data_IF_615884113640
#
_entry.id   IF_615884113640
#
_cell.length_a   1.000
_cell.length_b   1.000
_cell.length_c   1.000
_cell.angle_alpha   90.00
_cell.angle_beta   90.00
_cell.angle_gamma   90.00
#
_symmetry.space_group_name_H-M   'P 1'
#
loop_
_entity.id
_entity.type
_entity.pdbx_description
1 polymer ?
#
# COMPACT_ATOMS: atom_id res chain seq x y z
N UNK A 1 20.40 14.13 5.73
CA UNK A 1 20.03 14.91 6.65
C UNK A 1 19.65 14.24 8.25
N UNK A 2 20.29 14.53 9.40
CA UNK A 2 19.96 13.79 10.45
C UNK A 2 19.10 14.68 11.86
N UNK A 3 17.64 14.23 11.78
CA UNK A 3 16.96 15.24 12.26
C UNK A 3 16.38 14.84 13.75
N UNK A 4 16.05 15.60 14.51
CA UNK A 4 15.73 14.75 16.29
C UNK A 4 14.51 14.76 15.81
N UNK A 5 14.13 13.83 16.81
CA UNK A 5 11.96 14.11 17.10
C UNK A 5 11.82 14.72 17.09
N UNK A 6 12.22 15.83 18.24
CA UNK A 6 11.45 17.22 18.25
C UNK A 6 11.59 18.04 17.38
N UNK A 7 12.52 18.02 16.43
CA UNK A 7 12.34 18.88 15.06
C UNK A 7 11.15 18.74 13.78
N UNK A 8 11.39 16.87 14.06
CA UNK A 8 10.45 16.38 12.63
C UNK A 8 9.23 16.71 13.45
N UNK A 9 8.74 16.99 14.81
CA UNK A 9 7.45 17.71 15.31
C UNK A 9 7.38 18.83 15.18
N UNK A 10 8.54 19.74 14.66
CA UNK A 10 7.78 21.33 14.49
C UNK A 10 8.35 21.61 15.72
N UNK A 11 8.91 21.51 16.68
CA UNK A 11 9.70 21.91 18.15
C UNK A 11 11.14 22.12 18.12
N UNK A 12 11.24 23.65 18.22
CA UNK A 12 12.49 23.99 18.47
C UNK A 12 12.60 25.06 19.80
N UNK A 13 13.35 25.04 20.65
CA UNK A 13 13.44 26.06 21.44
C UNK A 13 12.34 26.03 22.44
N UNK A 14 11.82 25.01 22.85
CA UNK A 14 10.36 25.02 23.50
C UNK A 14 9.53 25.71 22.85
N UNK A 15 9.12 25.97 21.36
CA UNK A 15 8.18 26.12 20.88
C UNK A 15 7.84 25.12 19.84
N UNK A 16 6.52 25.16 19.54
CA UNK A 16 6.50 24.19 18.48
C UNK A 16 5.32 25.39 17.44
N UNK A 17 6.28 25.19 15.97
CA UNK A 17 5.46 25.71 14.73
C UNK A 17 4.30 25.55 14.36
N UNK A 18 3.98 23.94 14.62
CA UNK A 18 2.64 23.34 13.94
C UNK A 18 1.69 24.10 14.12
N UNK A 19 1.89 23.96 15.90
CA UNK A 19 0.91 24.72 17.18
C UNK A 19 0.72 26.20 17.51
N UNK A 20 2.41 26.76 17.06
CA UNK A 20 2.11 28.32 17.39
C UNK A 20 2.20 28.43 18.86
N UNK A 21 3.02 27.19 19.71
CA UNK A 21 2.58 27.34 20.75
C UNK A 21 4.02 27.32 22.21
N UNK A 22 4.13 27.70 22.87
CA UNK A 22 5.16 27.37 24.08
C UNK A 22 5.09 25.90 24.25
N UNK A 23 6.16 25.01 24.47
CA UNK A 23 6.06 23.33 24.68
C UNK A 23 6.86 23.25 25.92
N UNK A 24 6.21 23.07 27.71
CA UNK A 24 7.17 22.75 28.42
C UNK A 24 7.35 21.18 28.74
N UNK A 25 7.17 20.43 27.71
CA UNK A 25 7.39 19.25 28.11
C UNK A 25 6.73 18.48 26.83
N UNK A 26 6.99 16.93 26.63
CA UNK A 26 7.29 15.81 25.62
C UNK A 26 5.61 15.49 25.50
N UNK A 27 4.67 15.60 26.24
CA UNK A 27 3.35 15.41 26.16
C UNK A 27 2.70 16.00 25.24
N UNK A 28 3.01 17.31 24.74
CA UNK A 28 2.57 18.08 24.02
C UNK A 28 2.44 17.53 22.41
N UNK A 29 3.73 16.57 21.67
CA UNK A 29 3.55 15.57 20.71
C UNK A 29 2.74 14.50 20.57
N UNK A 30 1.59 14.23 21.72
CA UNK A 30 0.33 13.49 22.19
C UNK A 30 -0.67 13.92 21.80
N UNK A 31 -1.14 15.68 22.19
CA UNK A 31 -1.94 16.31 21.85
C UNK A 31 -2.65 16.11 20.21
N UNK A 32 -4.03 15.87 20.98
CA UNK A 32 -4.40 15.68 18.93
C UNK A 32 -4.58 16.47 18.16
N UNK A 33 -4.51 17.61 18.54
CA UNK A 33 -4.59 19.07 17.80
C UNK A 33 -3.40 19.03 17.01
N UNK A 34 -1.76 18.75 17.94
CA UNK A 34 -0.44 18.81 17.10
C UNK A 34 -0.69 17.75 15.61
N UNK A 35 -1.22 16.04 16.24
CA UNK A 35 -0.73 14.92 15.65
C UNK A 35 -1.72 15.21 13.73
N UNK A 36 -3.32 16.26 14.64
CA UNK A 36 -3.48 16.49 13.19
C UNK A 36 -2.88 17.45 12.40
N UNK A 37 -2.34 18.45 12.55
CA UNK A 37 -1.46 19.46 12.31
C UNK A 37 -0.09 18.92 11.66
N UNK A 38 0.46 17.96 12.38
CA UNK A 38 1.40 17.12 11.85
C UNK A 38 1.32 16.44 10.84
N UNK A 39 0.36 15.51 10.59
CA UNK A 39 -0.27 14.56 9.49
C UNK A 39 -0.54 15.89 8.02
N UNK A 40 -1.10 16.78 8.15
CA UNK A 40 -1.41 17.87 7.51
C UNK A 40 -0.51 18.64 6.71
N UNK A 41 0.42 19.34 7.38
CA UNK A 41 1.53 20.19 7.09
C UNK A 41 2.14 19.00 5.72
N UNK A 42 2.23 20.02 4.67
CA UNK A 42 2.70 20.03 3.53
C UNK A 42 4.08 19.87 3.90
N UNK A 43 5.16 18.95 3.25
CA UNK A 43 6.04 18.69 2.88
C UNK A 43 6.91 19.09 1.94
N UNK A 44 7.46 20.26 1.54
CA UNK A 44 7.92 20.95 0.16
C UNK A 44 9.58 20.43 0.34
N UNK A 45 10.00 19.79 -0.94
CA UNK A 45 11.05 19.38 -1.22
C UNK A 45 11.54 21.07 -2.25
N UNK A 46 12.91 21.53 -1.82
CA UNK A 46 12.89 22.97 -2.47
C UNK A 46 14.20 22.43 -3.72
N UNK A 47 15.15 21.67 -2.83
CA UNK A 47 15.94 21.03 -3.68
C UNK A 47 16.54 19.71 -3.59
N UNK A 48 17.50 18.88 -4.37
CA UNK A 48 18.01 17.41 -3.64
C UNK A 48 18.26 17.26 -2.84
N UNK A 49 18.31 18.13 -1.38
CA UNK A 49 18.90 17.89 -0.13
C UNK A 49 17.80 18.70 0.78
N UNK A 50 17.11 19.24 0.29
CA UNK A 50 16.43 20.71 1.16
C UNK A 50 15.01 20.45 1.31
N UNK A 51 14.79 20.00 2.65
CA UNK A 51 13.45 19.57 3.08
C UNK A 51 12.60 20.81 4.18
N UNK A 52 11.90 21.48 3.59
CA UNK A 52 10.81 22.61 4.36
C UNK A 52 9.56 22.32 4.74
N UNK A 53 8.83 22.64 5.59
CA UNK A 53 7.26 22.12 5.97
C UNK A 53 6.56 23.24 5.72
N UNK A 54 5.61 23.24 5.02
CA UNK A 54 4.40 24.49 5.32
C UNK A 54 4.01 24.15 6.34
N UNK A 55 3.90 25.31 7.47
CA UNK A 55 3.14 25.60 8.81
C UNK A 55 1.99 26.05 8.61
N UNK A 56 1.87 27.40 7.69
CA UNK A 56 0.74 28.22 7.16
C UNK A 56 0.85 28.90 5.29
N UNK A 57 -0.23 28.75 5.36
CA UNK A 57 -0.61 29.46 3.89
C UNK A 57 0.92 30.88 3.66
N UNK A 58 1.39 30.94 4.22
CA UNK A 58 2.54 32.22 4.66
C UNK A 58 3.93 31.79 4.84
N UNK A 59 4.10 30.87 5.65
CA UNK A 59 4.82 30.03 6.77
C UNK A 59 5.77 28.91 6.62
N UNK A 60 6.92 28.82 5.92
CA UNK A 60 7.73 27.69 5.88
C UNK A 60 8.84 27.36 7.31
N UNK A 61 9.02 26.13 7.56
CA UNK A 61 9.87 25.67 8.49
C UNK A 61 10.95 24.94 7.39
N UNK A 62 12.26 25.29 7.77
CA UNK A 62 13.45 24.81 6.86
C UNK A 62 14.29 23.84 8.07
N UNK A 63 14.20 22.65 7.66
CA UNK A 63 14.84 21.49 8.61
C UNK A 63 16.11 21.67 8.57
N UNK A 64 17.25 22.13 7.58
CA UNK A 64 18.60 22.54 7.66
C UNK A 64 18.99 23.76 8.63
N UNK A 65 18.10 24.71 8.77
CA UNK A 65 18.49 25.81 10.11
C UNK A 65 17.72 25.62 10.78
N UNK A 66 16.62 24.99 10.66
CA UNK A 66 15.27 25.04 12.51
C UNK A 66 15.29 26.51 12.45
N UNK A 67 14.89 26.83 11.17
CA UNK A 67 14.06 28.03 11.69
C UNK A 67 12.56 28.37 10.54
N UNK A 68 11.95 29.27 11.13
CA UNK A 68 10.76 29.24 10.01
C UNK A 68 11.23 30.93 9.04
N UNK A 69 10.30 30.78 7.98
CA UNK A 69 10.64 32.55 7.30
C UNK A 69 9.09 32.28 6.63
N UNK A 70 8.54 33.36 5.92
CA UNK A 70 7.34 33.81 4.72
C UNK A 70 7.65 32.90 3.27
N UNK A 71 7.01 32.56 2.46
CA UNK A 71 7.32 31.84 1.84
C UNK A 71 7.88 32.54 0.50
N UNK A 72 7.69 33.90 0.75
CA UNK A 72 7.89 34.93 -0.55
C UNK A 72 9.58 34.76 -0.42
N UNK A 73 10.08 34.91 0.86
CA UNK A 73 11.41 35.41 1.31
C UNK A 73 12.11 33.66 1.39
N UNK A 74 11.86 33.05 0.61
CA UNK A 74 12.57 31.55 0.51
C UNK A 74 13.73 31.56 -0.54
N UNK A 75 13.28 32.19 -1.75
CA UNK A 75 15.17 32.63 -2.26
C UNK A 75 16.04 33.61 -1.70
N UNK A 76 15.66 33.91 -0.87
CA UNK A 76 16.79 34.69 0.24
C UNK A 76 17.38 34.27 1.26
N UNK A 77 16.40 33.08 2.20
CA UNK A 77 17.38 32.21 2.67
C UNK A 77 18.40 31.59 2.25
N UNK A 78 18.47 31.08 1.29
CA UNK A 78 19.37 30.22 0.85
C UNK A 78 20.93 31.11 0.29
N UNK A 79 21.00 32.71 0.51
CA UNK A 79 22.16 33.46 0.24
C UNK A 79 22.84 33.72 1.60
N UNK A 80 22.16 33.96 2.79
CA UNK A 80 22.48 34.47 3.54
C UNK A 80 23.38 33.40 4.84
N UNK A 81 22.61 32.37 4.90
CA UNK A 81 23.57 31.64 5.88
C UNK A 81 24.93 30.47 5.11
N UNK A 82 25.28 31.33 3.91
CA UNK A 82 26.58 30.57 3.72
C UNK A 82 27.38 31.80 3.89
N UNK A 83 27.08 32.69 4.54
CA UNK A 83 28.06 34.29 5.29
C UNK A 83 27.94 34.05 6.45
N UNK A 84 27.43 33.07 7.54
CA UNK A 84 27.35 33.15 8.49
C UNK A 84 28.24 32.26 9.43
N UNK A 85 28.81 31.12 8.67
CA UNK A 85 29.84 29.91 9.04
C UNK A 85 31.07 30.52 8.91
N UNK A 86 31.52 31.48 9.00
CA UNK A 86 32.82 32.02 9.43
C UNK A 86 33.25 32.21 10.94
N UNK A 87 33.35 31.04 11.92
CA UNK A 87 33.73 31.15 12.94
C UNK A 87 34.22 32.32 13.73
N UNK A 88 33.42 32.67 14.37
CA UNK A 88 33.62 32.77 15.48
C UNK A 88 33.99 32.17 17.11
N UNK A 89 35.69 31.76 17.03
CA UNK A 89 36.77 32.59 17.34
C UNK A 89 36.22 32.27 19.09
N UNK A 90 36.92 31.31 19.82
CA UNK A 90 37.30 31.07 20.94
C UNK A 90 38.65 30.29 21.10
N UNK A 91 40.03 30.80 20.28
CA UNK A 91 41.15 30.76 21.49
C UNK A 91 41.42 28.98 21.08
N UNK A 92 42.43 28.84 20.63
CA UNK A 92 43.88 28.54 20.95
C UNK A 92 44.95 27.42 20.04
N UNK A 93 45.90 27.86 19.93
CA UNK A 93 47.25 27.20 19.71
C UNK A 93 47.51 26.54 17.95
N UNK A 94 48.16 27.01 17.53
CA UNK A 94 49.57 26.60 16.46
C UNK A 94 49.76 25.29 16.41
N UNK A 95 50.05 25.05 14.84
CA UNK A 95 51.05 24.84 14.45
C UNK A 95 50.76 23.95 13.51
N UNK A 96 51.84 24.34 12.19
CA UNK A 96 51.95 23.87 10.41
C UNK A 96 52.02 22.53 10.20
N UNK A 97 51.57 22.17 9.19
CA UNK A 97 52.49 21.52 7.95
C UNK A 97 51.54 21.33 6.65
N UNK A 98 52.43 21.20 5.79
CA UNK A 98 51.87 21.28 4.23
C UNK A 98 51.27 19.68 3.52
N UNK A 99 50.69 20.18 2.39
CA UNK A 99 49.83 19.11 1.71
C UNK A 99 50.62 18.05 1.14
N UNK A 100 49.68 16.84 0.81
CA UNK A 100 50.51 16.05 -0.38
C UNK A 100 49.19 15.72 -0.47
N UNK A 101 49.28 15.42 -2.12
CA UNK A 101 48.17 15.04 -2.84
C UNK A 101 48.95 13.51 -3.49
N UNK A 102 47.89 12.62 -3.69
CA UNK A 102 47.41 11.19 -4.32
C UNK A 102 46.60 10.98 -5.17
N UNK A 103 46.81 10.90 -6.51
CA UNK A 103 46.21 10.59 -7.72
C UNK A 103 46.15 8.61 -7.12
N UNK A 104 44.71 8.12 -7.71
CA UNK A 104 44.64 6.86 -8.37
C UNK A 104 43.58 6.50 -8.97
N UNK A 105 43.97 5.54 -10.25
CA UNK A 105 43.10 5.25 -11.42
C UNK A 105 42.56 3.73 -11.32
N UNK A 106 41.69 3.84 -12.01
CA UNK A 106 40.76 2.68 -12.06
C UNK A 106 40.76 1.38 -12.44
N UNK A 107 40.09 0.26 -11.89
CA UNK A 107 40.46 -1.13 -12.00
C UNK A 107 38.87 -1.66 -12.92
N UNK A 108 38.83 -2.79 -13.49
CA UNK A 108 37.96 -3.05 -14.49
C UNK A 108 36.69 -3.20 -14.06
N UNK A 109 35.47 -3.52 -14.55
CA UNK A 109 34.33 -3.98 -14.20
C UNK A 109 33.72 -5.48 -14.25
N UNK A 110 33.09 -5.18 -13.24
CA UNK A 110 32.77 -6.86 -12.96
C UNK A 110 31.64 -6.24 -13.83
N UNK A 111 30.70 -7.57 -14.40
CA UNK A 111 29.59 -7.68 -14.79
C UNK A 111 28.70 -8.36 -13.74
N UNK A 112 27.41 -7.45 -13.84
CA UNK A 112 26.70 -8.13 -12.79
C UNK A 112 25.42 -8.50 -13.04
N UNK A 113 25.70 -9.86 -12.44
CA UNK A 113 24.28 -10.54 -12.87
C UNK A 113 23.12 -10.41 -12.31
N UNK A 114 22.61 -9.98 -13.05
CA UNK A 114 21.45 -8.89 -12.16
C UNK A 114 20.08 -10.24 -12.45
N UNK A 115 20.03 -10.86 -11.00
CA UNK A 115 18.76 -10.87 -10.39
C UNK A 115 17.76 -11.62 -11.27
N UNK A 116 18.31 -13.44 -11.25
CA UNK A 116 17.15 -14.32 -11.72
C UNK A 116 16.22 -14.26 -10.86
N UNK A 117 16.46 -13.90 -9.48
CA UNK A 117 15.60 -14.09 -8.15
C UNK A 117 13.86 -13.50 -8.30
N UNK A 118 13.73 -13.03 -9.32
CA UNK A 118 12.63 -11.75 -8.77
C UNK A 118 11.47 -12.34 -9.65
N UNK A 119 11.45 -13.18 -10.44
CA UNK A 119 9.98 -13.93 -10.84
C UNK A 119 9.96 -15.43 -10.50
N UNK A 120 10.40 -15.52 -9.22
CA UNK A 120 10.50 -16.72 -9.03
C UNK A 120 9.47 -17.89 -7.82
N UNK A 121 8.51 -16.39 -7.49
CA UNK A 121 7.43 -16.45 -7.05
C UNK A 121 5.90 -16.30 -7.39
N UNK A 122 5.81 -16.60 -8.59
CA UNK A 122 4.59 -16.37 -9.29
C UNK A 122 3.95 -17.88 -9.10
N UNK A 123 2.24 -17.76 -8.94
CA UNK A 123 1.89 -19.14 -9.21
C UNK A 123 1.79 -20.30 -10.15
N UNK A 124 2.23 -19.71 -11.56
CA UNK A 124 2.58 -20.41 -12.64
C UNK A 124 3.62 -20.94 -12.10
N UNK A 125 4.73 -20.50 -11.46
CA UNK A 125 5.73 -21.72 -11.37
C UNK A 125 5.62 -22.72 -10.35
N UNK A 126 4.90 -22.26 -9.47
CA UNK A 126 4.26 -23.51 -8.60
C UNK A 126 3.40 -24.62 -9.58
N UNK A 127 2.59 -24.32 -10.43
CA UNK A 127 2.12 -25.44 -11.29
C UNK A 127 3.22 -26.00 -11.77
N UNK A 128 4.50 -25.36 -12.51
CA UNK A 128 5.47 -26.80 -13.37
C UNK A 128 6.16 -27.63 -12.05
N UNK A 129 5.67 -27.26 -11.06
CA UNK A 129 6.87 -28.12 -10.24
C UNK A 129 6.58 -29.55 -10.01
N UNK A 130 5.05 -29.50 -10.56
CA UNK A 130 4.91 -31.31 -11.08
C UNK A 130 5.53 -32.20 -12.20
N UNK A 131 6.14 -31.02 -12.75
CA UNK A 131 7.22 -31.60 -14.42
C UNK A 131 8.93 -31.66 -13.84
N UNK A 132 9.20 -30.72 -12.89
CA UNK A 132 10.25 -30.27 -12.69
C UNK A 132 10.74 -29.89 -11.45
N UNK A 133 12.07 -30.24 -11.25
CA UNK A 133 12.48 -30.30 -9.57
C UNK A 133 13.49 -28.74 -9.96
N UNK A 134 13.12 -27.51 -9.37
CA UNK A 134 13.30 -26.24 -9.51
C UNK A 134 13.94 -26.22 -7.97
N UNK A 135 15.25 -25.67 -8.43
CA UNK A 135 16.73 -24.94 -7.88
C UNK A 135 16.52 -23.59 -7.87
N UNK A 136 15.99 -22.75 -6.99
CA UNK A 136 16.29 -21.32 -6.85
C UNK A 136 17.39 -21.33 -7.41
N UNK A 137 18.25 -21.51 -5.89
CA UNK A 137 19.27 -20.99 -5.90
C UNK A 137 20.64 -20.68 -6.91
N UNK A 138 20.15 -21.47 -7.86
CA UNK A 138 21.29 -21.67 -8.99
C UNK A 138 20.44 -21.35 -10.27
N UNK A 139 18.96 -21.07 -10.19
CA UNK A 139 18.15 -20.87 -11.39
C UNK A 139 18.27 -22.12 -12.45
N UNK A 140 18.08 -23.59 -12.06
CA UNK A 140 18.18 -24.34 -12.71
C UNK A 140 17.42 -25.10 -12.29
N UNK A 141 16.95 -25.68 -13.06
CA UNK A 141 15.51 -26.98 -13.17
C UNK A 141 15.84 -28.20 -14.21
N UNK A 142 15.35 -29.38 -13.33
CA UNK A 142 15.71 -30.42 -13.95
C UNK A 142 14.25 -31.18 -14.73
N UNK A 143 14.31 -31.61 -15.66
CA UNK A 143 12.92 -32.31 -16.17
C UNK A 143 12.72 -33.80 -15.28
N UNK A 144 11.91 -34.52 -14.22
CA UNK A 144 10.95 -35.13 -14.02
C UNK A 144 10.98 -36.11 -15.14
N UNK A 145 10.63 -35.85 -15.77
CA UNK A 145 10.93 -37.01 -17.24
C UNK A 145 11.67 -37.31 -17.80
N UNK A 146 12.67 -36.41 -18.55
CA UNK A 146 14.12 -36.78 -19.35
C UNK A 146 15.43 -36.77 -18.30
N UNK A 147 14.88 -36.01 -17.46
CA UNK A 147 15.78 -35.77 -15.96
C UNK A 147 16.65 -34.59 -16.75
N UNK A 148 17.03 -33.68 -17.60
CA UNK A 148 17.67 -32.83 -18.75
C UNK A 148 17.57 -31.79 -17.80
N UNK A 149 19.22 -31.58 -17.24
CA UNK A 149 18.92 -29.75 -16.46
C UNK A 149 18.83 -28.64 -17.64
N UNK A 150 18.00 -27.59 -17.00
CA UNK A 150 18.06 -26.49 -17.97
C UNK A 150 18.40 -25.54 -17.07
N UNK A 151 19.83 -24.71 -17.62
CA UNK A 151 20.24 -23.42 -16.77
C UNK A 151 19.71 -22.49 -17.22
N UNK A 152 19.71 -21.08 -16.15
CA UNK A 152 19.11 -20.04 -16.19
C UNK A 152 17.68 -20.08 -17.14
N UNK A 153 16.85 -20.96 -16.60
CA UNK A 153 15.29 -21.21 -17.40
C UNK A 153 14.39 -20.09 -17.49
N UNK A 154 13.82 -19.84 -18.19
CA UNK A 154 12.69 -18.57 -17.74
C UNK A 154 11.38 -20.08 -18.07
N UNK A 155 10.57 -19.35 -17.23
CA UNK A 155 8.85 -19.94 -17.68
C UNK A 155 8.49 -20.58 -19.07
N UNK A 156 8.84 -19.85 -19.98
CA UNK A 156 8.64 -19.79 -21.45
C UNK A 156 9.23 -21.36 -21.51
N UNK A 157 10.63 -21.41 -21.31
CA UNK A 157 11.39 -22.46 -21.52
C UNK A 157 11.40 -23.95 -20.99
N UNK A 158 10.46 -23.74 -20.01
CA UNK A 158 9.95 -24.81 -19.04
C UNK A 158 8.89 -25.60 -20.08
N UNK A 159 7.82 -24.85 -20.29
CA UNK A 159 6.65 -24.42 -20.90
C UNK A 159 7.25 -25.58 -22.10
N UNK A 160 7.93 -25.09 -22.91
CA UNK A 160 8.77 -25.26 -24.29
C UNK A 160 9.01 -26.85 -24.25
N UNK A 161 10.18 -27.12 -23.10
CA UNK A 161 10.45 -28.21 -22.46
C UNK A 161 9.19 -29.25 -22.36
N UNK A 162 8.36 -29.19 -21.79
CA UNK A 162 7.36 -29.75 -21.34
C UNK A 162 6.36 -30.12 -22.91
N UNK A 163 6.02 -29.66 -23.52
CA UNK A 163 5.19 -29.99 -24.68
C UNK A 163 6.42 -30.60 -25.27
N UNK A 164 7.93 -30.34 -25.87
CA UNK A 164 8.31 -31.96 -26.34
C UNK A 164 8.03 -33.18 -25.60
N UNK A 165 7.90 -33.45 -24.52
CA UNK A 165 8.14 -34.63 -23.88
C UNK A 165 6.24 -35.09 -24.56
N UNK A 166 5.61 -34.13 -24.40
CA UNK A 166 4.07 -34.63 -25.09
C UNK A 166 3.36 -35.06 -26.77
N UNK A 167 4.97 -34.49 -27.53
CA UNK A 167 5.08 -34.89 -28.82
C UNK A 167 5.88 -35.98 -29.24
N UNK A 168 7.25 -36.22 -28.65
CA UNK A 168 8.09 -37.48 -28.75
C UNK A 168 7.30 -38.83 -28.06
N UNK A 169 6.19 -38.28 -27.19
CA UNK A 169 4.86 -39.36 -26.31
C UNK A 169 3.86 -39.95 -27.64
N UNK A 170 3.74 -39.28 -28.68
CA UNK A 170 2.30 -39.57 -29.60
C UNK A 170 2.93 -40.05 -31.11
N UNK A 171 4.34 -40.84 -31.50
CA UNK A 171 4.43 -41.93 -32.21
C UNK A 171 3.57 -42.86 -32.41
N UNK A 172 2.52 -43.60 -31.22
CA UNK A 172 2.25 -44.94 -31.48
C UNK A 172 0.93 -45.24 -31.14
N UNK A 173 0.02 -44.17 -31.74
CA UNK A 173 -1.50 -44.28 -32.04
C UNK A 173 -2.10 -43.56 -32.74
N UNK A 174 -2.20 -44.07 -34.59
CA UNK A 174 -2.95 -43.29 -35.04
C UNK A 174 -4.50 -43.54 -34.90
N UNK A 175 -4.64 -42.81 -34.11
CA UNK A 175 -6.05 -42.13 -34.03
C UNK A 175 -5.90 -40.19 -33.98
N UNK A 176 -6.27 -39.42 -34.71
CA UNK A 176 -6.62 -38.09 -35.26
C UNK A 176 -7.44 -37.72 -33.90
N UNK A 177 -6.43 -37.59 -32.28
CA UNK A 177 -7.05 -36.79 -31.80
C UNK A 177 -6.14 -35.62 -31.38
N UNK A 178 -6.26 -34.38 -32.09
CA UNK A 178 -5.76 -32.83 -31.74
C UNK A 178 -7.12 -32.23 -30.98
N UNK A 179 -6.62 -32.19 -29.51
CA UNK A 179 -7.36 -32.00 -29.06
C UNK A 179 -7.11 -30.02 -29.05
N UNK A 180 -7.48 -29.55 -29.93
CA UNK A 180 -7.87 -28.12 -30.34
C UNK A 180 -8.96 -28.25 -29.29
N UNK A 181 -9.11 -27.46 -27.91
CA UNK A 181 -10.34 -27.30 -27.71
C UNK A 181 -11.06 -26.53 -28.26
N UNK A 182 -11.97 -27.54 -29.33
CA UNK A 182 -12.84 -26.86 -30.05
C UNK A 182 -13.74 -26.08 -28.67
N UNK A 183 -13.96 -24.49 -28.80
CA UNK A 183 -15.47 -23.87 -27.88
C UNK A 183 -16.34 -23.74 -29.18
N UNK A 184 -16.61 -25.02 -28.62
CA UNK A 184 -18.31 -24.79 -29.25
C UNK A 184 -18.75 -24.13 -28.21
N UNK A 185 -18.96 -22.86 -29.11
CA UNK A 185 -19.85 -21.93 -28.76
C UNK A 185 -20.75 -22.75 -28.19
N UNK A 186 -21.76 -22.82 -26.57
CA UNK A 186 -22.57 -23.12 -26.18
C UNK A 186 -23.57 -22.04 -26.61
N UNK A 187 -24.46 -22.38 -27.92
CA UNK A 187 -25.14 -21.15 -28.10
C UNK A 187 -26.34 -21.21 -26.93
N UNK A 188 -25.80 -20.41 -25.94
CA UNK A 188 -27.18 -20.09 -24.51
C UNK A 188 -27.77 -19.09 -25.47
N UNK A 189 -29.43 -19.63 -25.85
CA UNK A 189 -30.46 -19.11 -26.02
C UNK A 189 -31.18 -17.88 -24.75
N UNK A 190 -30.04 -17.28 -24.21
CA UNK A 190 -30.59 -16.35 -22.82
C UNK A 190 -31.01 -17.72 -21.84
N UNK A 191 -30.99 -19.08 -21.62
CA UNK A 191 -31.58 -19.73 -20.65
C UNK A 191 -30.58 -19.68 -19.94
N UNK A 192 -29.50 -19.21 -19.55
CA UNK A 192 -28.12 -18.98 -17.98
C UNK A 192 -28.05 -17.73 -18.16
N UNK A 193 -28.39 -16.79 -18.61
CA UNK A 193 -28.87 -15.44 -18.60
C UNK A 193 -30.00 -15.13 -17.91
N UNK A 194 -31.36 -16.03 -17.91
CA UNK A 194 -32.69 -15.87 -17.29
C UNK A 194 -31.97 -16.11 -16.18
N UNK A 195 -31.75 -17.87 -16.03
CA UNK A 195 -31.39 -18.33 -14.39
C UNK A 195 -30.21 -17.51 -13.37
N UNK A 196 -29.09 -16.39 -13.97
CA UNK A 196 -28.36 -15.79 -13.21
C UNK A 196 -29.07 -14.65 -12.98
N UNK A 197 -30.10 -14.14 -13.41
CA UNK A 197 -30.47 -12.91 -13.14
C UNK A 197 -31.81 -13.35 -12.21
N UNK A 198 -32.49 -14.17 -12.25
CA UNK A 198 -33.49 -15.11 -11.25
C UNK A 198 -32.47 -14.96 -9.86
N UNK A 199 -31.27 -15.58 -10.23
CA UNK A 199 -30.66 -15.84 -9.06
C UNK A 199 -29.90 -14.62 -7.82
N UNK A 200 -29.71 -13.95 -9.30
CA UNK A 200 -29.22 -12.69 -8.49
C UNK A 200 -30.10 -11.98 -8.03
N UNK A 201 -31.10 -11.53 -8.88
CA UNK A 201 -32.21 -10.39 -7.93
C UNK A 201 -32.63 -11.02 -6.35
N UNK A 202 -32.59 -12.39 -6.55
CA UNK A 202 -32.40 -12.97 -5.06
C UNK A 202 -31.22 -12.89 -3.70
N UNK A 203 -30.24 -12.40 -4.17
CA UNK A 203 -29.11 -12.63 -3.90
C UNK A 203 -28.29 -10.81 -3.93
N UNK A 204 -28.95 -9.43 -4.41
CA UNK A 204 -28.57 -8.69 -4.60
C UNK A 204 -27.74 -8.44 -5.32
N UNK A 205 -27.72 -9.12 -6.63
CA UNK A 205 -26.89 -9.07 -7.96
C UNK A 205 -27.57 -8.33 -9.12
N UNK A 206 -27.36 -7.31 -9.93
CA UNK A 206 -27.94 -6.99 -10.73
C UNK A 206 -27.33 -7.18 -12.20
N UNK A 207 -27.62 -7.82 -13.01
CA UNK A 207 -27.12 -7.53 -14.53
C UNK A 207 -26.56 -6.47 -15.31
N UNK A 208 -25.92 -6.29 -15.78
CA UNK A 208 -25.85 -4.89 -17.07
C UNK A 208 -26.64 -5.13 -17.96
N UNK A 209 -26.59 -3.85 -18.71
CA UNK A 209 -27.37 -4.25 -20.06
C UNK A 209 -26.54 -4.78 -21.01
N UNK A 210 -27.09 -5.94 -21.87
CA UNK A 210 -26.70 -7.13 -21.89
C UNK A 210 -26.06 -8.51 -21.53
N UNK A 211 -26.12 -8.23 -20.47
CA UNK A 211 -25.69 -9.36 -19.37
C UNK A 211 -24.65 -9.79 -19.26
N UNK A 212 -23.64 -9.54 -19.59
CA UNK A 212 -22.45 -10.08 -19.37
C UNK A 212 -21.10 -10.04 -18.36
N UNK A 213 -21.98 -8.54 -17.55
CA UNK A 213 -21.43 -8.73 -16.02
C UNK A 213 -22.77 -8.46 -14.97
N UNK A 214 -22.20 -8.89 -14.02
CA UNK A 214 -23.46 -9.13 -12.42
C UNK A 214 -22.75 -8.08 -11.66
N UNK A 215 -23.42 -6.98 -11.07
CA UNK A 215 -22.88 -6.38 -9.65
C UNK A 215 -23.59 -6.31 -8.70
N UNK A 216 -22.90 -6.40 -8.10
CA UNK A 216 -23.63 -7.00 -6.55
C UNK A 216 -23.83 -5.36 -5.35
N UNK A 217 -24.68 -5.32 -5.11
CA UNK A 217 -24.97 -3.92 -4.34
C UNK A 217 -24.59 -4.58 -2.91
N UNK A 218 -24.76 -5.58 -2.63
CA UNK A 218 -24.50 -5.75 -1.24
C UNK A 218 -23.12 -5.28 -0.80
N UNK A 219 -22.04 -5.86 -2.06
CA UNK A 219 -20.67 -5.82 -1.70
C UNK A 219 -19.82 -4.82 -2.46
N UNK A 220 -20.63 -4.22 -3.06
CA UNK A 220 -19.76 -3.03 -4.56
C UNK A 220 -18.62 -2.95 -5.05
N UNK A 221 -19.55 -4.69 -5.90
CA UNK A 221 -18.65 -5.01 -6.80
C UNK A 221 -18.74 -5.59 -8.13
N UNK A 222 -18.29 -5.81 -8.95
CA UNK A 222 -18.89 -6.24 -10.08
C UNK A 222 -17.84 -7.61 -10.41
N UNK A 223 -19.05 -8.61 -10.89
CA UNK A 223 -18.43 -9.88 -11.08
C UNK A 223 -18.70 -10.18 -12.25
N UNK A 224 -18.27 -11.77 -12.42
CA UNK A 224 -18.91 -12.12 -14.02
C UNK A 224 -20.07 -12.85 -14.28
N UNK A 225 -20.54 -12.62 -15.42
CA UNK A 225 -22.42 -13.17 -15.58
C UNK A 225 -22.16 -14.31 -15.64
N UNK A 226 -21.52 -14.94 -14.85
CA UNK A 226 -21.71 -17.16 -14.82
C UNK A 226 -21.59 -17.28 -13.76
N UNK A 227 -23.23 -18.40 -13.82
CA UNK A 227 -23.53 -18.50 -12.77
C UNK A 227 -22.68 -19.23 -11.39
N UNK A 228 -21.79 -20.08 -11.45
CA UNK A 228 -20.95 -20.33 -10.62
C UNK A 228 -20.21 -19.07 -10.06
N UNK A 229 -20.21 -18.39 -10.67
CA UNK A 229 -19.01 -16.80 -10.05
C UNK A 229 -19.89 -16.64 -9.34
N UNK A 230 -20.87 -15.97 -9.05
CA UNK A 230 -22.02 -15.75 -8.61
C UNK A 230 -22.63 -16.26 -7.55
N UNK A 231 -22.93 -17.59 -7.74
CA UNK A 231 -22.78 -18.69 -6.47
C UNK A 231 -21.98 -18.50 -5.51
N UNK A 232 -20.44 -18.64 -5.97
CA UNK A 232 -19.35 -18.30 -4.96
C UNK A 232 -19.39 -17.40 -3.93
N UNK A 233 -19.66 -16.04 -5.17
CA UNK A 233 -19.26 -14.75 -4.54
C UNK A 233 -20.38 -14.59 -3.54
N UNK A 234 -21.59 -15.35 -3.58
CA UNK A 234 -22.56 -15.20 -2.96
C UNK A 234 -22.21 -15.94 -1.28
N UNK A 235 -22.12 -17.01 -1.61
CA UNK A 235 -21.32 -17.95 -0.39
C UNK A 235 -19.93 -17.19 0.07
N UNK A 236 -19.49 -16.55 -0.35
CA UNK A 236 -17.77 -15.73 0.20
C UNK A 236 -18.48 -15.04 1.55
N UNK A 237 -17.28 -14.94 2.37
CA UNK A 237 -17.19 -14.13 3.33
C UNK A 237 -17.47 -12.79 3.62
N UNK A 238 -17.03 -12.20 2.91
CA UNK A 238 -17.33 -11.08 2.54
C UNK A 238 -18.98 -10.29 2.30
N UNK A 239 -19.62 -10.94 1.40
CA UNK A 239 -21.18 -11.27 1.02
C UNK A 239 -21.94 -11.90 2.10
N UNK A 240 -21.54 -12.71 2.90
CA UNK A 240 -22.27 -13.13 4.01
C UNK A 240 -22.11 -12.46 5.23
N UNK A 241 -20.50 -11.70 5.20
CA UNK A 241 -20.81 -10.93 6.53
C UNK A 241 -21.76 -9.56 6.41
N UNK A 242 -21.97 -8.93 5.06
CA UNK A 242 -22.59 -7.96 4.97
C UNK A 242 -23.81 -8.34 4.96
N UNK A 243 -24.36 -9.28 4.69
CA UNK A 243 -25.76 -9.64 5.08
C UNK A 243 -26.20 -10.04 6.51
N UNK A 244 -25.31 -10.39 7.22
CA UNK A 244 -25.25 -10.38 8.84
C UNK A 244 -24.90 -8.81 9.21
N UNK A 245 -24.33 -7.88 8.71
CA UNK A 245 -24.05 -6.29 9.07
C UNK A 245 -25.20 -5.87 9.08
N UNK A 246 -26.14 -5.92 7.79
CA UNK A 246 -27.14 -5.33 7.50
C UNK A 246 -28.44 -5.74 8.17
N UNK A 247 -28.16 -6.78 9.07
CA UNK A 247 -29.26 -7.48 9.84
C UNK A 247 -30.50 -8.53 8.62
N UNK A 248 -29.81 -8.43 7.30
CA UNK A 248 -30.85 -9.15 5.92
C UNK A 248 -30.68 -10.58 6.16
N UNK A 249 -29.69 -11.15 6.85
CA UNK A 249 -29.61 -12.53 7.42
C UNK A 249 -29.87 -12.71 8.92
N UNK A 250 -31.07 -13.16 9.16
CA UNK A 250 -30.89 -13.51 10.64
C UNK A 250 -29.92 -14.92 11.11
N UNK A 251 -28.98 -13.91 11.61
CA UNK A 251 -27.63 -14.68 11.67
C UNK A 251 -28.45 -16.58 12.01
N UNK A 252 -27.49 -18.02 11.89
CA UNK A 252 -27.78 -19.14 12.32
C UNK A 252 -27.29 -18.49 13.81
N UNK A 253 -27.88 -18.60 14.87
CA UNK A 253 -27.46 -18.23 16.42
C UNK A 253 -26.43 -19.15 15.72
N UNK A 254 -25.00 -18.57 16.00
CA UNK A 254 -23.91 -19.79 16.40
C UNK A 254 -23.97 -19.85 17.81
N UNK A 255 -24.87 -20.85 18.26
CA UNK A 255 -25.01 -21.29 19.96
C UNK A 255 -23.92 -21.24 20.50
N UNK A 256 -23.47 -20.77 21.46
CA UNK A 256 -22.29 -20.03 21.89
C UNK A 256 -20.98 -20.26 21.81
N UNK A 257 -20.85 -19.85 19.92
CA UNK A 257 -18.96 -19.56 19.92
C UNK A 257 -19.05 -18.27 20.00
N UNK A 258 -19.17 -17.67 21.29
CA UNK A 258 -18.36 -16.27 21.79
C UNK A 258 -17.15 -15.80 20.92
N UNK A 259 -17.25 -15.52 19.63
CA UNK A 259 -16.53 -15.20 18.35
C UNK A 259 -16.11 -13.72 19.36
N UNK A 260 -14.48 -14.60 19.57
CA UNK A 260 -12.83 -13.47 20.15
C UNK A 260 -13.32 -12.12 19.47
N UNK A 261 -13.73 -11.25 19.91
CA UNK A 261 -13.54 -9.72 19.50
C UNK A 261 -12.79 -9.23 19.94
N UNK A 262 -11.63 -8.90 19.06
CA UNK A 262 -10.15 -8.38 19.62
C UNK A 262 -10.50 -6.85 20.13
N UNK A 263 -9.98 -6.64 21.33
CA UNK A 263 -10.25 -5.36 21.63
C UNK A 263 -9.67 -4.29 20.46
N UNK A 264 -10.77 -3.37 20.32
CA UNK A 264 -10.35 -2.54 19.24
C UNK A 264 -10.33 -0.77 20.20
N UNK A 265 -9.51 0.03 19.89
CA UNK A 265 -8.89 1.32 20.56
C UNK A 265 -9.09 2.12 19.27
N UNK A 266 -9.41 3.31 19.48
CA UNK A 266 -9.71 4.45 19.16
C UNK A 266 -8.42 4.78 18.28
N UNK A 267 -7.91 5.43 17.08
CA UNK A 267 -6.89 5.72 16.25
C UNK A 267 -6.34 7.31 17.22
N UNK A 268 -7.27 7.54 17.87
CA UNK A 268 -6.48 8.59 18.53
C UNK A 268 -5.17 7.91 19.49
N UNK A 269 -5.83 6.90 20.45
CA UNK A 269 -5.01 5.99 21.45
C UNK A 269 -4.16 5.28 20.48
N UNK A 270 -4.07 4.86 19.48
CA UNK A 270 -3.26 4.10 18.99
C UNK A 270 -2.38 5.12 18.53
N UNK A 271 -2.52 5.67 17.85
CA UNK A 271 -1.47 6.61 16.72
C UNK A 271 -0.37 7.63 17.82
N UNK A 272 0.62 7.08 18.44
CA UNK A 272 1.91 7.65 19.30
C UNK A 272 2.68 8.54 18.27
N UNK A 273 3.02 7.60 17.06
CA UNK A 273 3.79 8.29 16.59
C UNK A 273 3.14 8.30 14.65
N UNK A 274 3.53 9.05 13.86
CA UNK A 274 3.01 9.19 12.22
C UNK A 274 4.61 9.60 11.91
N UNK A 275 4.41 9.57 10.89
CA UNK A 275 5.25 10.12 9.68
C UNK A 275 4.74 9.00 8.12
N UNK A 276 4.99 10.95 7.12
CA UNK A 276 4.85 10.20 5.44
C UNK A 276 6.16 10.07 4.84
N UNK A 277 5.96 9.32 4.06
CA UNK A 277 7.12 8.61 3.46
C UNK A 277 6.55 8.86 1.80
N UNK A 278 7.01 9.77 1.30
CA UNK A 278 7.08 10.85 0.20
C UNK A 278 7.22 9.81 -0.85
N UNK A 279 7.76 9.13 -1.28
CA UNK A 279 8.32 8.59 -2.14
C UNK A 279 7.64 7.34 -2.50
N UNK A 280 7.04 6.51 -1.40
CA UNK A 280 6.46 5.16 -1.37
C UNK A 280 4.29 5.85 -1.14
N UNK A 281 4.54 6.85 -0.62
CA UNK A 281 2.99 7.57 -0.74
C UNK A 281 2.29 7.00 0.47
N UNK A 282 3.13 6.82 1.58
CA UNK A 282 3.09 5.76 2.66
C UNK A 282 3.30 6.60 3.76
N UNK A 283 2.19 6.60 5.25
CA UNK A 283 2.23 6.44 6.40
C UNK A 283 3.12 5.67 7.12
N UNK A 284 4.17 6.01 8.12
CA UNK A 284 4.59 4.83 9.19
C UNK A 284 3.74 5.44 10.52
N UNK A 285 3.15 4.48 10.70
CA UNK A 285 2.79 4.46 12.29
C UNK A 285 3.03 3.87 13.39
N UNK A 286 3.28 4.37 14.63
CA UNK A 286 4.56 3.36 15.46
C UNK A 286 5.99 3.42 15.40
N UNK A 287 6.43 3.64 14.15
CA UNK A 287 7.50 3.10 13.85
C UNK A 287 7.40 2.01 13.29
N UNK A 288 6.31 1.10 13.54
CA UNK A 288 5.89 -0.22 13.06
C UNK A 288 5.58 -0.75 11.95
N UNK A 289 4.22 0.21 11.93
CA UNK A 289 3.02 -0.13 10.38
C UNK A 289 3.34 0.84 9.16
N UNK A 290 3.45 0.39 7.54
CA UNK A 290 3.60 1.11 6.74
C UNK A 290 1.92 1.13 6.35
N UNK A 291 1.41 1.75 5.92
CA UNK A 291 0.35 1.89 5.44
C UNK A 291 -0.12 2.97 4.30
N UNK A 292 -0.89 2.75 3.27
CA UNK A 292 -0.67 3.38 2.27
C UNK A 292 -1.85 4.86 2.19
N UNK A 293 -1.44 5.95 1.82
CA UNK A 293 -2.12 7.51 2.62
C UNK A 293 -3.87 7.51 2.11
N UNK A 294 -4.24 6.42 1.04
CA UNK A 294 -5.15 6.31 0.77
C UNK A 294 -5.79 5.36 1.97
N UNK A 295 -5.62 4.17 2.42
CA UNK A 295 -6.06 3.50 3.00
C UNK A 295 -5.79 4.34 4.32
N UNK A 296 -4.81 5.16 4.73
CA UNK A 296 -4.91 5.45 5.97
C UNK A 296 -5.96 6.84 6.14
N UNK A 297 -6.33 7.77 5.07
CA UNK A 297 -7.20 8.39 4.72
C UNK A 297 -8.75 7.51 4.97
N UNK A 298 -8.56 6.47 4.87
CA UNK A 298 -10.24 5.64 4.82
C UNK A 298 -11.00 5.88 3.42
N UNK A 299 -9.94 6.13 2.75
CA UNK A 299 -10.50 6.82 1.12
C UNK A 299 -10.53 5.39 -0.05
N UNK A 300 -11.52 5.26 -0.80
CA UNK A 300 -11.18 3.94 -1.68
C UNK A 300 -11.53 4.68 -3.47
N UNK A 301 -10.71 4.70 -3.78
CA UNK A 301 -10.84 4.71 -5.40
C UNK A 301 -11.77 4.27 -6.38
N UNK A 302 -13.04 4.44 -6.37
CA UNK A 302 -13.83 3.50 -7.75
C UNK A 302 -14.28 4.57 -8.78
N UNK A 303 -14.46 4.01 -9.55
CA UNK A 303 -14.87 4.32 -11.16
C UNK A 303 -15.25 5.94 -11.24
N UNK A 304 -14.84 6.05 -12.99
CA UNK A 304 -15.34 7.56 -13.31
C UNK A 304 -14.77 8.99 -12.77
N UNK A 305 -13.45 8.33 -11.74
CA UNK A 305 -12.55 9.81 -11.56
C UNK A 305 -13.22 10.13 -10.13
N UNK A 306 -14.09 8.94 -9.60
CA UNK A 306 -14.79 9.34 -7.88
C UNK A 306 -14.33 8.59 -7.21
N UNK A 307 -14.02 8.80 -5.32
CA UNK A 307 -13.08 8.76 -4.58
C UNK A 307 -14.46 8.30 -3.53
N UNK A 308 -14.94 6.96 -2.78
CA UNK A 308 -15.71 6.77 -1.87
C UNK A 308 -14.82 7.06 -0.21
N UNK A 309 -15.36 7.76 0.18
CA UNK A 309 -14.38 8.06 1.67
C UNK A 309 -15.81 7.12 2.95
N UNK A 310 -15.41 6.07 2.99
CA UNK A 310 -15.67 5.11 4.23
C UNK A 310 -15.91 5.95 5.45
N UNK A 311 -15.51 6.92 5.77
CA UNK A 311 -15.20 7.44 7.25
C UNK A 311 -16.81 8.41 7.19
N UNK A 312 -16.85 9.36 6.04
CA UNK A 312 -18.35 10.06 5.90
C UNK A 312 -19.33 9.52 4.89
N UNK A 313 -18.95 7.92 4.63
CA UNK A 313 -19.98 7.23 3.52
C UNK A 313 -20.06 8.95 2.23
N UNK A 314 -19.21 8.85 1.82
CA UNK A 314 -19.82 10.19 0.66
C UNK A 314 -18.71 9.79 -0.60
N UNK A 315 -19.50 9.80 -1.52
CA UNK A 315 -19.12 9.82 -3.62
C UNK A 315 -18.40 11.08 -3.37
N UNK A 316 -17.20 11.61 -3.57
CA UNK A 316 -16.35 12.68 -4.20
C UNK A 316 -16.08 12.65 -4.80
N UNK A 317 -15.49 13.93 -5.94
CA UNK A 317 -14.80 13.47 -7.18
C UNK A 317 -13.33 13.87 -6.35
N UNK A 318 -12.17 12.88 -7.69
CA UNK A 318 -11.05 12.84 -7.28
C UNK A 318 -10.36 13.98 -6.94
N UNK A 319 -10.53 15.57 -7.90
CA UNK A 319 -9.80 16.23 -7.71
C UNK A 319 -10.07 17.65 -6.38
N UNK A 320 -11.83 16.81 -5.14
CA UNK A 320 -11.99 17.44 -4.37
C UNK A 320 -11.60 16.53 -3.10
N UNK A 321 -10.54 15.18 -3.22
CA UNK A 321 -10.10 14.47 -1.76
C UNK A 321 -9.32 15.62 -1.01
N UNK A 322 -8.26 16.16 -1.22
CA UNK A 322 -7.34 16.96 -0.38
C UNK A 322 -8.55 17.77 0.65
N UNK A 323 -9.49 18.95 -0.41
CA UNK A 323 -10.54 19.70 0.62
C UNK A 323 -11.30 18.94 1.49
N UNK A 324 -11.75 17.24 1.23
CA UNK A 324 -12.71 16.87 1.83
C UNK A 324 -11.68 15.82 3.19
N UNK A 325 -10.42 15.30 2.79
CA UNK A 325 -9.89 15.00 3.80
C UNK A 325 -9.88 16.22 5.08
N UNK A 326 -9.14 17.57 4.63
CA UNK A 326 -8.82 18.74 5.08
C UNK A 326 -9.99 19.31 5.78
N UNK A 327 -11.16 18.54 5.38
CA UNK A 327 -12.34 18.77 6.37
C UNK A 327 -12.47 18.39 8.17
N UNK A 328 -12.95 19.55 8.92
CA UNK A 328 -12.99 19.45 10.44
C UNK A 328 -13.67 17.65 10.52
N UNK A 329 -15.02 17.98 9.68
CA UNK A 329 -16.05 16.41 9.69
C UNK A 329 -15.57 15.35 9.78
N UNK A 330 -14.46 15.14 8.90
CA UNK A 330 -13.45 13.62 8.06
C UNK A 330 -12.59 13.88 9.13
N UNK A 331 -11.77 14.74 9.55
CA UNK A 331 -10.50 14.48 10.46
C UNK A 331 -11.10 14.08 11.80
N UNK A 332 -12.82 14.46 11.87
CA UNK A 332 -13.32 14.10 13.48
C UNK A 332 -13.63 12.27 13.20
N UNK A 333 -14.22 12.18 12.45
CA UNK A 333 -14.70 10.34 11.96
C UNK A 333 -13.43 10.21 11.83
N UNK A 334 -12.33 10.56 10.88
CA UNK A 334 -11.12 9.74 11.18
C UNK A 334 -10.05 9.23 11.93
N UNK A 335 -10.42 10.11 13.33
CA UNK A 335 -9.80 10.04 14.47
C UNK A 335 -10.70 8.97 15.63
N UNK A 336 -11.94 9.40 15.20
CA UNK A 336 -13.11 8.04 15.70
C UNK A 336 -12.67 6.85 15.36
N UNK A 337 -12.23 6.65 14.11
CA UNK A 337 -12.45 4.82 13.96
C UNK A 337 -11.27 4.05 14.76
N UNK A 338 -12.22 3.18 15.17
CA UNK A 338 -11.63 1.80 15.60
C UNK A 338 -10.83 1.19 14.87
N UNK A 339 -9.35 1.11 15.77
CA UNK A 339 -8.08 0.28 15.05
C UNK A 339 -8.08 -1.02 16.43
N UNK A 340 -7.82 -1.97 15.32
CA UNK A 340 -7.38 -3.30 16.36
C UNK A 340 -6.16 -3.22 17.12
N UNK A 341 -6.58 -3.50 18.36
CA UNK A 341 -5.40 -3.26 19.41
C UNK A 341 -4.48 -4.77 18.99
N UNK A 342 -3.05 -4.32 17.93
CA UNK A 342 -2.47 -5.04 17.78
C UNK A 342 -1.12 -5.67 19.12
N UNK A 343 -1.36 -5.10 19.91
CA UNK A 343 -0.44 -5.25 21.60
C UNK A 343 -1.17 -6.15 22.02
N UNK A 344 -2.24 -6.22 21.66
CA UNK A 344 -3.15 -7.75 22.31
C UNK A 344 -2.76 -8.87 21.82
N UNK A 345 -2.37 -8.89 19.97
CA UNK A 345 -2.09 -10.63 19.86
C UNK A 345 -1.01 -10.07 18.82
N UNK A 346 0.16 -10.78 18.86
CA UNK A 346 1.28 -10.76 18.60
C UNK A 346 1.47 -10.83 17.23
N UNK A 347 0.31 -12.15 16.82
CA UNK A 347 0.71 -12.64 15.18
C UNK A 347 -0.08 -11.41 14.01
N UNK A 348 -0.71 -10.67 15.33
CA UNK A 348 -1.64 -9.40 14.19
C UNK A 348 -0.27 -8.07 14.19
N UNK A 349 0.64 -7.79 14.89
CA UNK A 349 1.87 -7.07 15.25
C UNK A 349 1.67 -6.06 13.72
N UNK A 350 1.92 -6.76 12.61
CA UNK A 350 2.01 -6.17 11.14
C UNK A 350 0.78 -5.66 10.37
N UNK A 351 -0.56 -6.00 11.30
CA UNK A 351 -1.37 -5.83 10.40
C UNK A 351 -2.15 -4.64 11.16
N UNK A 352 -2.92 -3.54 10.25
CA UNK A 352 -3.57 -2.04 10.43
C UNK A 352 -4.70 -2.47 9.73
N UNK A 353 -5.63 -3.14 11.13
CA UNK A 353 -7.49 -3.10 10.78
C UNK A 353 -7.90 -2.31 11.41
N UNK A 354 -8.84 -1.30 10.88
CA UNK A 354 -9.84 -0.56 11.27
C UNK A 354 -11.21 -0.85 10.84
N UNK A 355 -12.14 -0.44 11.73
CA UNK A 355 -13.69 -0.70 11.57
C UNK A 355 -14.22 0.36 11.08
N UNK A 356 -14.78 0.16 10.21
CA UNK A 356 -16.02 1.22 9.07
C UNK A 356 -17.33 1.11 9.33
N UNK A 357 -17.97 2.02 10.08
CA UNK A 357 -19.02 2.28 10.22
C UNK A 357 -20.24 2.60 10.03
#
# INVERSE_FOLDING_TARGET
MIMSKFEWHGIVNNHCFLCNTSVENVEHVKQREHMIALVQSEMIKVKDKEYNRKIDDNTLFCFTCSKSFAIGLSHNHERNEKVQNIKSEIIESAASVEPTTVKSTPAPGKVEVESCAKDLSTPLLEKQRKYFYIMPDNCTARCIQCKRKLYNFTLEALIRHRKAHNTENKESDSSDDSDSFEYTEIIDHGKRRSEIAKYGKKHFIKLNPGGSKGYCSLCDVYISAHYYVAKEHVRGTRHQGMLLAKGLKKGIRYDNQTWYIPPMKSLQIFLKEAFIVEDLKAICLNNKICVDIQSFLLVLPIANNKIKCLTCDKIIQAQEVKQHCGSKAHKTNLVRASVLDIDYDPELANEFVREVK
#
